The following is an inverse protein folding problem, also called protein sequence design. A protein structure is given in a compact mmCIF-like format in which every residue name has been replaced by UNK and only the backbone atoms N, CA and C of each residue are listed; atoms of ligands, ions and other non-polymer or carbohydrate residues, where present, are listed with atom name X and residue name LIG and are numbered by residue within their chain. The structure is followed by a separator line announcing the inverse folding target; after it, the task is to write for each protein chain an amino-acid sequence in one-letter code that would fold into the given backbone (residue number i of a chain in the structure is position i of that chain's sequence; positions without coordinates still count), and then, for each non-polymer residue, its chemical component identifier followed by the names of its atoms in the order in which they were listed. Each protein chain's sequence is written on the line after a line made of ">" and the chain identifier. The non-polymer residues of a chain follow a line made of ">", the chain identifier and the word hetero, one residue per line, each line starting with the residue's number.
data_IF_580091849699
#
_entry.id   IF_580091849699
#
_cell.length_a   1.000
_cell.length_b   1.000
_cell.length_c   1.000
_cell.angle_alpha   90.00
_cell.angle_beta   90.00
_cell.angle_gamma   90.00
#
_symmetry.space_group_name_H-M   'P 1'
#
loop_
_entity.id
_entity.type
_entity.pdbx_description
1 polymer ?
#
# COMPACT_ATOMS: atom_id res chain seq x y z
N UNK A 1 31.21 2.00 24.25
CA UNK A 1 30.23 2.13 22.78
C UNK A 1 30.52 0.41 21.98
N UNK A 2 29.18 -0.32 21.53
CA UNK A 2 29.62 -1.01 20.67
C UNK A 2 29.89 -0.89 19.17
N UNK A 3 30.52 -0.97 18.36
CA UNK A 3 30.85 -1.02 17.30
C UNK A 3 29.67 -0.87 16.27
N UNK A 4 29.30 -0.37 15.41
CA UNK A 4 28.65 -0.67 14.32
C UNK A 4 29.03 -0.69 12.63
N UNK A 5 28.41 -1.37 12.14
CA UNK A 5 29.28 -1.34 10.53
C UNK A 5 27.89 -1.39 9.85
N UNK A 6 27.39 -1.22 9.12
CA UNK A 6 25.81 -1.23 7.84
C UNK A 6 26.66 -1.08 6.85
N UNK A 7 26.04 -2.56 5.55
CA UNK A 7 26.55 -2.56 4.85
C UNK A 7 24.54 -2.82 3.93
N UNK A 8 24.74 -1.96 2.85
CA UNK A 8 23.18 -2.00 1.98
C UNK A 8 23.49 -2.48 1.12
N UNK A 9 22.80 -3.47 0.76
CA UNK A 9 22.86 -3.92 -0.72
C UNK A 9 21.44 -3.93 -1.55
N UNK A 10 21.38 -3.19 -2.71
CA UNK A 10 20.04 -2.72 -3.04
C UNK A 10 20.43 -3.69 -4.92
N UNK A 11 19.34 -4.54 -5.45
CA UNK A 11 19.16 -4.63 -6.52
C UNK A 11 17.70 -3.73 -6.97
N UNK A 12 17.39 -4.49 -8.03
CA UNK A 12 15.91 -3.55 -8.70
C UNK A 12 14.65 -4.15 -8.18
N UNK A 13 14.66 -5.23 -7.48
CA UNK A 13 13.52 -6.02 -6.81
C UNK A 13 13.58 -6.38 -5.75
N UNK A 14 15.21 -6.11 -5.07
CA UNK A 14 14.92 -5.87 -3.28
C UNK A 14 16.11 -5.31 -2.90
N UNK A 15 16.13 -5.44 -1.61
CA UNK A 15 17.48 -4.63 -0.80
C UNK A 15 17.33 -5.44 0.41
N UNK A 16 18.61 -5.45 1.44
CA UNK A 16 18.82 -5.60 2.08
C UNK A 16 20.22 -4.98 3.13
N UNK A 17 20.06 -5.05 4.29
CA UNK A 17 20.48 -3.76 5.63
C UNK A 17 21.29 -5.38 6.43
N UNK A 18 22.15 -5.01 6.13
CA UNK A 18 23.57 -5.94 6.73
C UNK A 18 24.13 -4.92 8.10
N UNK A 19 23.56 -5.33 9.07
CA UNK A 19 24.14 -4.80 10.38
C UNK A 19 25.13 -5.65 11.05
N UNK A 20 26.45 -5.38 10.91
CA UNK A 20 26.91 -6.20 11.89
C UNK A 20 27.64 -5.23 13.52
N UNK A 21 27.72 -5.80 14.46
CA UNK A 21 27.26 -5.30 15.77
C UNK A 21 28.99 -5.95 16.43
N UNK A 22 29.82 -5.13 16.77
CA UNK A 22 30.68 -5.97 17.32
C UNK A 22 30.77 -5.32 19.08
N UNK A 23 31.15 -6.25 19.59
CA UNK A 23 31.41 -6.25 21.44
C UNK A 23 32.48 -5.40 21.34
N UNK A 24 32.62 -4.69 22.51
CA UNK A 24 33.66 -3.59 22.98
C UNK A 24 35.08 -4.51 22.71
N UNK A 25 35.20 -5.78 23.47
CA UNK A 25 36.00 -6.20 23.38
C UNK A 25 36.91 -7.40 22.11
N UNK A 26 36.33 -6.62 20.90
CA UNK A 26 37.01 -7.25 19.66
C UNK A 26 37.89 -6.87 19.25
N UNK A 27 39.16 -7.27 19.00
CA UNK A 27 40.62 -6.44 18.42
C UNK A 27 39.92 -5.81 17.35
N UNK A 28 41.07 -4.45 17.33
CA UNK A 28 41.04 -3.63 15.92
C UNK A 28 41.56 -4.68 14.97
N UNK A 29 42.67 -5.63 14.82
CA UNK A 29 43.34 -6.42 14.21
C UNK A 29 42.15 -7.26 13.44
N UNK A 30 41.09 -7.87 13.94
CA UNK A 30 40.16 -8.97 13.25
C UNK A 30 39.04 -8.04 12.62
N UNK A 31 38.94 -6.68 12.93
CA UNK A 31 38.06 -5.58 12.36
C UNK A 31 38.48 -5.11 11.16
N UNK A 32 39.61 -4.59 11.69
CA UNK A 32 40.79 -4.70 10.12
C UNK A 32 40.64 -5.67 9.10
N UNK A 33 41.17 -6.73 9.53
CA UNK A 33 41.41 -8.13 8.35
C UNK A 33 39.62 -8.75 7.52
N UNK A 34 38.74 -8.55 8.74
CA UNK A 34 37.37 -8.29 8.03
C UNK A 34 37.20 -7.47 7.23
N UNK A 35 37.58 -6.29 7.28
CA UNK A 35 36.84 -5.44 6.36
C UNK A 35 38.19 -5.41 5.27
N UNK A 36 39.40 -5.83 5.29
CA UNK A 36 40.17 -5.68 4.21
C UNK A 36 39.33 -7.15 3.18
N UNK A 37 39.45 -8.30 4.08
CA UNK A 37 38.75 -9.15 3.57
C UNK A 37 36.78 -8.61 2.19
N UNK A 38 36.42 -8.23 3.61
CA UNK A 38 35.17 -8.00 2.79
C UNK A 38 35.39 -6.84 1.60
N UNK A 39 36.13 -5.85 1.30
CA UNK A 39 36.19 -5.30 0.56
C UNK A 39 37.17 -5.34 -0.83
N UNK A 40 37.91 -6.22 -0.66
CA UNK A 40 38.40 -7.80 -1.53
C UNK A 40 37.57 -8.56 -1.86
N UNK A 41 36.92 -9.10 -1.54
CA UNK A 41 35.24 -9.68 -1.59
C UNK A 41 34.35 -8.86 -2.81
N UNK A 42 34.16 -7.58 -2.75
CA UNK A 42 33.41 -6.72 -3.60
C UNK A 42 34.44 -6.14 -4.29
N UNK A 43 35.64 -6.17 -4.97
CA UNK A 43 36.68 -5.60 -5.64
C UNK A 43 36.84 -4.11 -5.10
N UNK A 44 36.91 -3.88 -3.95
CA UNK A 44 37.57 -2.97 -3.66
C UNK A 44 38.96 -2.23 -3.50
N UNK A 45 39.66 -1.48 -3.16
CA UNK A 45 41.28 -1.51 -2.93
C UNK A 45 40.82 -1.13 -1.17
N UNK A 46 42.11 -0.97 -0.93
CA UNK A 46 42.48 -1.52 0.61
C UNK A 46 43.81 -0.44 1.36
N UNK A 47 44.02 0.59 1.30
CA UNK A 47 45.63 0.72 1.22
C UNK A 47 45.38 1.28 2.98
N UNK A 48 46.29 1.25 3.45
CA UNK A 48 47.31 0.98 4.62
C UNK A 48 48.48 2.57 4.58
N UNK A 49 48.10 3.90 4.69
CA UNK A 49 49.15 5.20 4.59
C UNK A 49 49.60 5.47 5.51
N UNK A 50 51.08 6.14 6.04
CA UNK A 50 51.15 6.58 7.41
C UNK A 50 50.28 7.86 7.47
N UNK A 51 49.30 8.42 6.70
CA UNK A 51 48.57 9.55 7.06
C UNK A 51 47.07 9.39 7.45
N UNK A 52 46.38 7.86 7.30
CA UNK A 52 45.43 6.97 7.59
C UNK A 52 45.79 5.81 6.75
N UNK A 53 44.97 5.60 7.04
CA UNK A 53 44.02 4.15 6.52
C UNK A 53 42.41 4.27 5.53
N UNK A 54 43.14 4.29 3.84
CA UNK A 54 42.18 4.73 2.63
C UNK A 54 41.42 3.59 2.53
N UNK A 55 40.25 3.44 2.77
CA UNK A 55 39.04 2.41 2.36
C UNK A 55 38.37 2.36 0.98
N UNK A 56 38.41 1.86 -0.19
CA UNK A 56 37.84 2.37 -1.26
C UNK A 56 36.81 1.11 -1.69
N UNK A 57 35.29 1.17 -1.51
CA UNK A 57 34.67 0.25 -2.20
C UNK A 57 34.08 0.96 -3.26
N UNK A 58 34.03 -0.28 -3.99
CA UNK A 58 33.35 -0.24 -5.34
C UNK A 58 32.05 -0.52 -4.96
N UNK A 59 30.85 0.50 -5.24
CA UNK A 59 29.53 0.38 -4.47
C UNK A 59 28.82 -0.40 -5.42
N UNK A 60 29.40 -0.58 -6.97
CA UNK A 60 28.88 -1.08 -8.35
C UNK A 60 29.03 -2.59 -8.23
N UNK A 61 28.58 -3.12 -8.40
CA UNK A 61 28.92 -4.99 -8.41
C UNK A 61 27.54 -5.73 -9.05
N UNK A 62 28.32 -6.58 -10.23
CA UNK A 62 27.58 -7.63 -11.22
C UNK A 62 27.68 -8.69 -10.52
N UNK A 63 26.46 -9.42 -10.36
CA UNK A 63 26.74 -11.14 -9.99
C UNK A 63 27.56 -11.57 -11.42
N UNK A 64 28.88 -12.50 -11.07
CA UNK A 64 28.92 -13.26 -12.13
C UNK A 64 29.79 -14.64 -10.74
N UNK A 65 30.39 -15.50 -11.62
CA UNK A 65 30.97 -16.82 -10.68
C UNK A 65 31.95 -16.72 -9.94
N UNK A 66 33.13 -15.55 -10.42
CA UNK A 66 33.81 -15.01 -9.58
C UNK A 66 33.65 -13.73 -8.23
N UNK A 67 32.42 -13.44 -8.17
CA UNK A 67 32.11 -12.54 -7.22
C UNK A 67 31.44 -13.74 -6.28
N UNK A 68 30.31 -15.02 -6.85
CA UNK A 68 30.19 -16.07 -6.00
C UNK A 68 31.38 -16.54 -5.04
N UNK A 69 32.37 -16.67 -5.65
CA UNK A 69 33.20 -17.82 -5.29
C UNK A 69 34.08 -16.92 -3.79
N UNK A 70 34.10 -15.51 -4.60
CA UNK A 70 34.42 -14.25 -3.48
C UNK A 70 33.91 -14.51 -2.34
N UNK A 71 32.79 -14.36 -2.44
CA UNK A 71 31.56 -14.14 -1.00
C UNK A 71 31.86 -15.67 -0.62
N UNK A 72 31.75 -16.37 -1.21
CA UNK A 72 31.52 -18.22 -0.59
C UNK A 72 32.60 -18.47 0.53
N UNK A 73 33.88 -17.98 0.33
CA UNK A 73 35.11 -17.38 0.90
C UNK A 73 35.33 -16.82 1.72
N UNK A 74 34.92 -15.80 1.82
CA UNK A 74 34.31 -14.40 3.16
C UNK A 74 33.40 -15.04 4.37
N UNK A 75 32.36 -15.80 3.49
CA UNK A 75 31.27 -16.29 4.45
C UNK A 75 32.13 -17.51 5.09
N UNK A 76 32.60 -18.32 4.75
CA UNK A 76 33.28 -19.47 5.14
C UNK A 76 34.34 -18.95 6.18
N UNK A 77 34.81 -18.22 6.33
CA UNK A 77 36.18 -17.29 6.82
C UNK A 77 35.05 -16.91 8.47
N UNK A 78 33.86 -16.10 7.80
CA UNK A 78 33.87 -15.45 9.10
C UNK A 78 32.56 -16.28 9.52
N UNK A 79 31.78 -16.85 9.43
CA UNK A 79 30.36 -17.11 9.80
C UNK A 79 30.01 -17.51 10.93
N UNK A 80 31.27 -18.15 11.87
CA UNK A 80 31.21 -18.45 13.31
C UNK A 80 31.60 -17.42 14.23
N UNK A 81 31.98 -16.11 13.79
CA UNK A 81 32.55 -14.87 14.53
C UNK A 81 31.30 -13.87 14.32
N UNK A 82 30.92 -13.87 12.94
CA UNK A 82 30.07 -13.01 12.50
C UNK A 82 28.90 -13.43 11.85
N UNK A 83 28.05 -14.57 12.82
CA UNK A 83 26.96 -15.16 11.92
C UNK A 83 25.73 -14.63 10.75
N UNK A 84 25.68 -13.12 11.65
CA UNK A 84 24.67 -12.31 10.20
C UNK A 84 25.38 -12.31 8.82
N UNK A 85 26.73 -12.48 8.27
CA UNK A 85 27.68 -12.55 7.13
C UNK A 85 26.87 -13.61 6.11
N UNK A 86 26.01 -15.14 7.11
CA UNK A 86 25.83 -16.16 6.02
C UNK A 86 24.41 -15.31 4.82
N UNK A 87 24.13 -14.54 5.47
CA UNK A 87 22.84 -13.34 4.81
C UNK A 87 23.31 -13.23 3.50
N UNK A 88 24.54 -12.62 3.23
CA UNK A 88 24.94 -11.91 1.88
C UNK A 88 25.06 -13.12 0.75
N UNK A 89 25.22 -14.09 1.21
CA UNK A 89 25.07 -15.13 0.59
C UNK A 89 23.49 -15.27 -0.36
N UNK A 90 22.70 -15.50 0.64
CA UNK A 90 20.98 -15.33 0.73
C UNK A 90 20.92 -14.28 -0.55
N UNK A 91 21.17 -13.09 -0.45
CA UNK A 91 21.46 -11.81 -1.19
C UNK A 91 21.63 -12.41 -2.39
N UNK A 92 22.99 -12.44 -3.10
CA UNK A 92 23.29 -13.15 -3.93
C UNK A 92 22.79 -14.42 -4.90
N UNK A 93 22.40 -15.33 -4.00
CA UNK A 93 21.58 -16.50 -4.55
C UNK A 93 20.11 -16.18 -5.32
N UNK A 94 19.82 -14.74 -5.05
CA UNK A 94 18.17 -14.44 -5.41
C UNK A 94 18.39 -13.59 -6.50
N UNK A 95 19.62 -12.84 -6.95
CA UNK A 95 19.78 -12.28 -7.66
C UNK A 95 20.37 -13.45 -9.40
N UNK A 96 19.35 -12.57 -10.33
CA UNK A 96 20.23 -13.59 -11.90
C UNK A 96 21.36 -12.98 -12.58
N UNK A 97 21.47 -14.41 -13.20
CA UNK A 97 23.21 -14.08 -13.54
C UNK A 97 23.52 -12.97 -14.26
N UNK A 98 24.60 -12.46 -14.34
CA UNK A 98 24.59 -10.79 -14.52
C UNK A 98 23.91 -9.40 -14.40
N UNK A 99 22.97 -9.84 -13.32
CA UNK A 99 22.51 -9.29 -12.55
C UNK A 99 23.19 -7.85 -11.93
N UNK A 100 23.24 -6.59 -12.08
CA UNK A 100 23.47 -5.26 -11.24
C UNK A 100 23.01 -4.88 -10.22
N UNK A 101 23.90 -4.76 -8.97
CA UNK A 101 23.21 -4.31 -7.65
C UNK A 101 24.43 -2.92 -7.08
N UNK A 102 23.84 -2.26 -5.65
CA UNK A 102 24.55 -1.64 -5.18
C UNK A 102 25.16 -1.90 -3.95
N UNK A 103 26.02 -1.95 -3.32
CA UNK A 103 26.92 -2.42 -2.42
C UNK A 103 27.22 -1.17 -1.64
N UNK A 104 26.22 -0.52 -0.19
CA UNK A 104 26.96 0.88 0.37
C UNK A 104 26.83 0.43 1.74
N UNK A 105 28.20 1.52 2.28
CA UNK A 105 28.63 1.13 3.25
C UNK A 105 27.81 2.19 4.42
N UNK A 106 26.49 2.09 4.29
CA UNK A 106 25.62 3.22 5.01
C UNK A 106 24.21 2.49 5.58
N UNK A 107 23.69 2.49 6.31
CA UNK A 107 22.08 2.33 6.41
C UNK A 107 21.21 2.73 5.22
N UNK A 108 20.52 2.08 4.66
CA UNK A 108 19.59 2.54 3.34
C UNK A 108 18.41 3.79 4.30
N UNK A 109 18.29 3.69 5.77
CA UNK A 109 17.52 4.19 6.70
C UNK A 109 18.05 5.61 6.07
N UNK A 110 19.19 5.93 5.93
CA UNK A 110 20.05 7.07 5.91
C UNK A 110 20.08 8.00 5.31
N UNK A 111 19.86 7.21 3.82
CA UNK A 111 20.01 7.50 2.32
C UNK A 111 18.70 8.59 2.17
N UNK A 112 18.70 9.49 1.38
CA UNK A 112 17.22 10.41 1.11
C UNK A 112 16.84 9.60 -0.15
N UNK A 113 15.65 9.62 -0.07
CA UNK A 113 14.39 9.30 -1.34
C UNK A 113 14.77 9.16 -2.43
N UNK A 114 15.41 10.80 -2.61
CA UNK A 114 15.40 10.94 -4.47
C UNK A 114 16.76 10.25 -4.58
N UNK A 115 18.40 10.17 -3.80
CA UNK A 115 18.90 9.07 -3.87
C UNK A 115 18.88 7.20 -4.08
N UNK A 116 17.94 7.67 -3.42
CA UNK A 116 17.40 5.74 -3.66
C UNK A 116 17.09 5.77 -5.44
N UNK A 117 16.21 6.87 -5.71
CA UNK A 117 15.45 6.27 -6.80
C UNK A 117 16.36 6.47 -7.65
N UNK A 118 17.33 7.25 -7.63
CA UNK A 118 18.32 7.54 -8.38
C UNK A 118 19.03 6.31 -9.30
N UNK A 119 19.27 5.95 -7.93
CA UNK A 119 20.02 3.74 -7.82
C UNK A 119 19.09 3.43 -8.79
N UNK A 120 18.07 3.46 -8.24
CA UNK A 120 17.26 2.32 -9.04
C UNK A 120 16.63 2.26 -10.46
N UNK A 121 16.88 3.60 -10.81
CA UNK A 121 16.98 4.16 -12.41
C UNK A 121 17.89 3.60 -12.95
N UNK A 122 19.27 3.91 -12.46
CA UNK A 122 20.61 3.46 -12.41
C UNK A 122 20.29 2.40 -13.06
N UNK A 123 20.44 0.96 -12.06
CA UNK A 123 19.99 -0.22 -12.03
C UNK A 123 19.04 -0.96 -13.09
N UNK A 124 18.20 -0.08 -13.23
CA UNK A 124 16.98 -0.28 -14.00
C UNK A 124 17.35 -0.28 -15.60
N UNK A 125 18.29 0.65 -15.94
CA UNK A 125 19.14 0.96 -16.79
C UNK A 125 20.07 -0.08 -17.34
N UNK A 126 21.13 -0.90 -16.11
CA UNK A 126 22.10 -1.53 -16.59
C UNK A 126 21.84 -2.83 -16.72
N UNK A 127 20.59 -2.60 -16.61
CA UNK A 127 19.87 -4.20 -16.17
C UNK A 127 19.27 -4.54 -17.58
N UNK A 128 18.63 -3.23 -18.30
CA UNK A 128 17.96 -3.14 -19.58
C UNK A 128 18.19 -2.71 -20.48
N UNK A 129 19.14 -2.67 -21.46
CA UNK A 129 20.12 -2.22 -22.66
C UNK A 129 18.69 -1.12 -23.34
N UNK A 130 17.73 -1.39 -23.56
CA UNK A 130 16.32 -0.29 -24.16
C UNK A 130 16.12 0.46 -23.21
N UNK A 131 16.43 0.59 -21.90
CA UNK A 131 16.07 2.05 -21.10
C UNK A 131 17.37 2.49 -20.69
N UNK A 132 17.06 4.10 -21.12
CA UNK A 132 18.29 5.04 -20.90
C UNK A 132 17.92 5.66 -19.63
N UNK A 133 19.08 6.03 -18.81
CA UNK A 133 19.47 6.61 -17.30
C UNK A 133 18.99 8.03 -17.43
N UNK A 134 19.64 9.07 -18.26
CA UNK A 134 19.33 10.18 -18.22
C UNK A 134 17.50 10.25 -18.68
N UNK A 135 17.30 9.92 -19.42
CA UNK A 135 15.62 9.99 -20.00
C UNK A 135 14.85 9.51 -19.02
N UNK A 136 15.30 7.93 -18.24
CA UNK A 136 14.74 8.05 -17.06
C UNK A 136 14.01 8.55 -16.16
N UNK A 137 15.53 9.30 -15.30
CA UNK A 137 15.43 10.40 -14.53
C UNK A 137 15.21 11.59 -14.85
N UNK A 138 15.17 11.71 -16.33
CA UNK A 138 14.36 13.13 -16.33
C UNK A 138 13.10 12.99 -16.16
N UNK A 139 12.33 11.91 -16.96
CA UNK A 139 10.90 11.84 -17.21
C UNK A 139 10.36 11.58 -15.38
N UNK A 140 11.43 11.13 -14.07
CA UNK A 140 11.46 10.91 -13.12
C UNK A 140 11.48 12.30 -12.79
N UNK A 141 12.05 13.50 -12.96
CA UNK A 141 12.17 14.24 -12.14
C UNK A 141 11.41 15.64 -12.63
N UNK A 142 10.89 15.68 -13.73
CA UNK A 142 9.28 16.25 -14.43
C UNK A 142 8.51 15.74 -13.59
N UNK A 143 7.94 14.43 -13.60
CA UNK A 143 6.78 13.90 -12.71
C UNK A 143 6.76 14.10 -11.22
N UNK A 144 7.65 13.78 -10.43
CA UNK A 144 7.94 13.90 -8.72
C UNK A 144 8.93 14.47 -8.41
N UNK A 145 9.53 15.31 -9.05
CA UNK A 145 10.75 16.09 -8.42
C UNK A 145 10.48 16.75 -7.66
N UNK A 146 9.02 17.85 -7.66
CA UNK A 146 8.41 19.02 -7.17
C UNK A 146 8.21 18.62 -5.57
N UNK A 147 7.71 16.90 -5.95
CA UNK A 147 6.73 16.52 -5.52
C UNK A 147 7.93 15.76 -3.52
N UNK A 148 8.90 15.49 -4.44
CA UNK A 148 10.08 14.96 -3.27
C UNK A 148 10.34 15.79 -2.24
N UNK A 149 10.82 17.04 -3.47
CA UNK A 149 11.45 18.79 -2.81
C UNK A 149 10.25 18.68 -1.79
N UNK A 150 9.24 18.86 -2.13
CA UNK A 150 7.83 19.05 -0.98
C UNK A 150 7.41 18.82 0.08
N UNK A 151 7.41 17.14 -0.07
CA UNK A 151 7.00 16.50 0.67
C UNK A 151 7.41 14.86 0.98
N UNK A 152 7.80 14.71 2.36
CA UNK A 152 7.89 13.48 2.91
C UNK A 152 6.74 11.92 1.96
N UNK A 153 7.15 11.37 1.47
CA UNK A 153 6.06 10.28 0.98
C UNK A 153 6.84 8.79 1.92
N UNK A 154 5.90 8.08 2.25
CA UNK A 154 5.82 6.67 2.87
C UNK A 154 4.80 5.87 2.63
N UNK A 155 4.82 4.59 2.97
CA UNK A 155 4.37 3.52 3.49
C UNK A 155 4.45 2.31 3.79
N UNK A 156 3.93 1.32 4.40
CA UNK A 156 4.19 0.31 4.53
C UNK A 156 4.37 -0.48 3.90
N UNK A 157 5.11 -1.69 3.48
CA UNK A 157 5.62 -2.48 2.95
C UNK A 157 4.30 -3.42 2.80
N UNK A 158 3.81 -3.69 1.24
CA UNK A 158 2.65 -4.56 1.04
C UNK A 158 3.32 -6.09 0.66
N UNK A 159 4.55 -6.19 0.28
CA UNK A 159 5.10 -7.64 0.49
C UNK A 159 5.57 -8.49 1.60
N UNK A 160 6.06 -7.74 2.89
CA UNK A 160 6.03 -8.32 4.07
C UNK A 160 5.24 -7.83 5.01
N UNK A 161 4.94 -8.94 5.77
CA UNK A 161 4.29 -8.25 7.24
C UNK A 161 4.98 -7.51 7.78
N UNK A 162 4.27 -6.13 8.07
CA UNK A 162 4.88 -5.14 8.67
C UNK A 162 3.83 -5.20 9.91
N UNK A 163 4.63 -4.73 11.25
CA UNK A 163 3.74 -4.32 12.20
C UNK A 163 4.25 -2.74 12.91
N UNK A 164 3.02 -1.86 12.71
CA UNK A 164 3.28 -0.78 13.04
C UNK A 164 3.17 -0.40 14.42
N UNK A 165 3.84 0.39 15.16
CA UNK A 165 4.08 0.96 16.17
C UNK A 165 4.51 -0.51 18.08
N UNK A 166 4.56 -0.12 18.91
CA UNK A 166 5.36 -0.40 19.73
C UNK A 166 5.30 -2.33 20.06
N UNK A 167 6.28 -2.95 19.77
CA UNK A 167 5.69 -4.20 19.80
C UNK A 167 5.51 -4.83 21.24
N UNK A 168 5.89 -4.19 22.00
CA UNK A 168 5.65 -4.97 23.91
C UNK A 168 4.12 -4.08 24.07
N UNK A 169 3.46 -5.45 24.51
CA UNK A 169 1.90 -5.16 24.71
C UNK A 169 1.81 -3.97 25.84
N UNK A 170 2.88 -4.19 27.12
CA UNK A 170 2.76 -3.33 28.25
C UNK A 170 3.33 -1.61 28.26
N UNK A 171 3.99 -1.82 26.86
CA UNK A 171 4.48 -0.37 26.56
C UNK A 171 3.80 0.58 25.11
N UNK A 172 2.76 -0.14 24.95
CA UNK A 172 1.62 0.16 24.01
C UNK A 172 1.02 1.58 24.36
N UNK A 173 0.39 2.57 23.69
CA UNK A 173 -0.24 3.52 23.72
C UNK A 173 -1.00 3.77 22.29
N UNK A 174 -2.29 3.50 22.75
CA UNK A 174 -3.41 4.01 21.53
C UNK A 174 -2.77 5.27 20.57
N UNK A 175 -3.15 4.88 19.77
CA UNK A 175 -2.43 6.20 18.77
C UNK A 175 -4.01 7.01 18.26
N UNK A 176 -5.19 6.45 18.82
CA UNK A 176 -6.64 6.80 18.32
C UNK A 176 -7.31 7.53 19.29
N UNK A 177 -7.03 7.36 20.25
CA UNK A 177 -7.53 7.73 21.91
C UNK A 177 -6.56 7.83 23.06
N UNK A 178 -5.31 7.66 22.78
CA UNK A 178 -4.29 7.86 23.44
C UNK A 178 -3.89 7.36 24.88
N UNK A 179 -5.06 6.55 25.19
CA UNK A 179 -4.93 5.43 25.89
C UNK A 179 -3.64 4.25 26.47
N UNK A 180 -3.44 4.14 27.48
CA UNK A 180 -2.28 3.40 27.75
C UNK A 180 -2.64 1.96 28.27
N UNK A 181 -1.59 0.65 28.13
CA UNK A 181 -2.07 -0.50 28.29
C UNK A 181 -2.74 -0.65 29.99
N UNK A 182 -2.53 0.25 31.01
CA UNK A 182 -3.35 0.43 32.12
C UNK A 182 -4.54 1.07 32.17
N UNK A 183 -5.12 1.45 30.79
CA UNK A 183 -6.07 2.20 30.63
C UNK A 183 -7.23 1.28 29.21
N UNK A 184 -6.27 0.75 28.80
CA UNK A 184 -7.12 -0.53 27.74
C UNK A 184 -6.45 -0.83 27.42
N UNK A 185 -6.39 -2.05 26.50
CA UNK A 185 -6.35 -3.53 26.30
C UNK A 185 -5.69 -3.73 24.95
N UNK A 186 -4.97 -4.38 24.64
CA UNK A 186 -4.31 -4.92 23.27
C UNK A 186 -4.71 -6.52 22.98
N UNK A 187 -5.54 -7.26 23.32
CA UNK A 187 -5.77 -8.37 23.19
C UNK A 187 -5.78 -8.52 21.30
N UNK A 188 -6.60 -8.30 20.89
CA UNK A 188 -6.90 -8.32 19.35
C UNK A 188 -5.93 -7.73 18.86
N UNK A 189 -5.54 -8.45 17.40
CA UNK A 189 -5.11 -8.14 16.30
C UNK A 189 -5.51 -7.32 14.96
N UNK A 190 -5.24 -5.70 15.71
CA UNK A 190 -5.65 -5.02 14.80
C UNK A 190 -5.05 -4.93 13.63
N UNK A 191 -5.68 -4.25 12.45
CA UNK A 191 -4.99 -4.56 10.96
C UNK A 191 -5.33 -2.46 10.87
N UNK A 192 -4.51 -2.15 10.65
CA UNK A 192 -4.20 -0.64 9.72
C UNK A 192 -5.56 -0.64 8.65
N UNK A 193 -5.26 -1.52 7.89
CA UNK A 193 -6.59 -1.41 6.62
C UNK A 193 -7.48 -3.16 7.03
N UNK A 194 -8.98 -3.16 6.80
CA UNK A 194 -9.45 -3.83 7.44
C UNK A 194 -8.95 -5.42 6.29
N UNK A 195 -8.38 -6.93 7.21
CA UNK A 195 -8.40 -7.74 6.12
C UNK A 195 -9.61 -8.14 5.41
N UNK A 196 -10.72 -7.79 5.51
CA UNK A 196 -11.99 -7.76 4.30
C UNK A 196 -11.72 -7.16 3.49
N UNK A 197 -10.46 -6.20 3.25
CA UNK A 197 -10.39 -5.32 1.78
C UNK A 197 -8.68 -6.32 1.34
N UNK A 198 -8.83 -7.49 1.80
CA UNK A 198 -7.79 -8.02 1.32
C UNK A 198 -5.98 -7.83 1.95
N UNK A 199 -5.98 -6.89 3.19
CA UNK A 199 -4.87 -7.01 3.79
C UNK A 199 -4.54 -7.72 4.61
N UNK A 200 -3.20 -8.52 4.61
CA UNK A 200 -2.57 -9.81 5.08
C UNK A 200 -1.07 -9.18 6.18
N UNK A 201 -0.69 -8.08 5.65
CA UNK A 201 0.41 -7.84 5.91
C UNK A 201 0.58 -6.58 7.04
N UNK A 202 -0.23 -5.70 6.90
CA UNK A 202 -0.16 -4.67 7.73
C UNK A 202 -0.76 -4.18 8.58
N UNK A 203 -0.05 -4.60 9.49
CA UNK A 203 -0.86 -4.96 11.26
C UNK A 203 -0.41 -3.74 12.21
N UNK A 204 -1.59 -3.46 12.97
CA UNK A 204 -0.94 -1.78 13.92
C UNK A 204 -1.14 -2.85 15.29
N UNK A 205 -0.10 -2.32 16.42
CA UNK A 205 -0.35 -2.80 17.21
C UNK A 205 -0.59 -1.77 18.08
N UNK A 206 -0.36 -0.35 17.75
CA UNK A 206 -1.15 0.61 18.55
C UNK A 206 -2.38 1.21 18.38
N UNK A 207 -3.92 0.29 17.83
CA UNK A 207 -4.52 0.46 18.34
C UNK A 207 -5.56 -0.25 19.37
N UNK A 208 -6.11 0.01 20.16
CA UNK A 208 -6.93 -1.01 21.38
C UNK A 208 -7.86 -1.29 20.67
N UNK A 209 -8.19 -2.56 21.52
CA UNK A 209 -9.48 -3.08 21.39
C UNK A 209 -10.77 -2.34 21.35
N UNK A 210 -10.86 -1.56 22.58
CA UNK A 210 -11.82 -0.19 22.21
C UNK A 210 -12.31 0.37 21.19
N UNK A 211 -10.96 1.16 20.63
CA UNK A 211 -10.76 1.28 19.09
C UNK A 211 -11.10 0.59 18.04
N UNK A 212 -10.93 -0.52 18.27
CA UNK A 212 -10.76 -2.01 16.70
C UNK A 212 -12.39 -1.96 16.77
N UNK A 213 -13.20 -1.86 17.88
CA UNK A 213 -14.46 -2.50 18.31
C UNK A 213 -15.18 -1.64 17.23
N UNK A 214 -14.98 -0.10 17.87
CA UNK A 214 -15.75 1.01 16.88
C UNK A 214 -15.84 1.72 16.12
N UNK A 215 -14.42 1.28 15.42
CA UNK A 215 -14.17 1.76 13.71
C UNK A 215 -14.91 0.20 13.24
N UNK A 216 -14.39 -0.80 13.54
CA UNK A 216 -15.34 -2.43 13.30
C UNK A 216 -17.12 -1.91 13.31
N UNK A 217 -17.68 -1.40 13.71
CA UNK A 217 -19.24 -0.75 14.35
C UNK A 217 -19.61 0.02 13.23
N UNK A 218 -18.74 1.03 12.89
CA UNK A 218 -18.70 2.38 12.30
C UNK A 218 -18.18 2.80 11.28
N UNK A 219 -17.15 3.17 11.08
CA UNK A 219 -16.34 3.95 9.71
C UNK A 219 -15.86 2.76 8.79
N UNK A 220 -15.18 1.32 9.04
CA UNK A 220 -14.73 0.51 8.68
C UNK A 220 -16.08 -0.47 7.99
N UNK A 221 -17.12 -0.81 9.40
CA UNK A 221 -18.12 -1.32 8.40
C UNK A 221 -18.82 -1.12 7.72
N UNK A 222 -18.74 0.87 7.51
CA UNK A 222 -19.39 1.64 5.48
C UNK A 222 -18.80 1.81 4.91
N UNK A 223 -17.00 1.66 5.21
CA UNK A 223 -16.15 1.34 3.74
C UNK A 223 -16.61 0.21 3.38
N UNK A 224 -16.73 -0.96 4.36
CA UNK A 224 -16.60 -2.51 3.38
C UNK A 224 -18.17 -2.44 2.93
N UNK A 225 -18.71 -2.23 3.24
CA UNK A 225 -20.42 -2.03 2.32
C UNK A 225 -20.46 -1.64 1.10
N UNK A 226 -19.64 -0.50 1.07
CA UNK A 226 -19.47 0.68 -0.18
C UNK A 226 -18.77 -0.48 -1.14
N UNK A 227 -17.41 -0.58 -0.67
CA UNK A 227 -16.33 -1.89 -1.34
C UNK A 227 -17.29 -3.01 -1.83
N UNK A 228 -18.29 -3.84 -0.94
CA UNK A 228 -18.32 -5.06 -0.74
C UNK A 228 -18.55 -5.83 -2.86
N UNK A 229 -18.97 -4.91 -3.28
CA UNK A 229 -20.01 -5.92 -4.39
C UNK A 229 -18.03 -6.13 -5.58
N UNK A 230 -17.01 -4.93 -5.21
CA UNK A 230 -15.74 -5.35 -5.64
C UNK A 230 -15.54 -6.22 -5.28
N UNK A 231 -15.38 -6.86 -3.80
CA UNK A 231 -14.79 -7.92 -3.14
C UNK A 231 -15.04 -8.88 -3.75
N UNK A 232 -16.41 -9.23 -4.33
CA UNK A 232 -16.88 -10.48 -4.48
C UNK A 232 -16.27 -10.16 -6.16
N UNK A 233 -16.50 -9.45 -7.13
CA UNK A 233 -16.23 -9.61 -8.08
C UNK A 233 -14.70 -9.57 -8.00
N UNK A 234 -13.70 -9.15 -7.59
CA UNK A 234 -12.16 -9.42 -7.97
C UNK A 234 -11.74 -10.75 -6.64
N UNK A 235 -12.57 -11.24 -5.80
CA UNK A 235 -12.36 -12.85 -5.39
C UNK A 235 -11.70 -11.71 -3.97
N UNK A 236 -11.15 -11.06 -3.55
CA UNK A 236 -11.22 -10.60 -2.77
C UNK A 236 -11.33 -11.51 -1.66
N UNK A 237 -10.43 -11.95 -0.55
CA UNK A 237 -10.81 -13.28 0.22
C UNK A 237 -10.70 -12.52 1.90
N UNK A 238 -11.89 -13.23 2.24
CA UNK A 238 -11.95 -12.55 3.67
C UNK A 238 -11.08 -13.53 4.97
N UNK A 239 -11.57 -13.22 6.19
CA UNK A 239 -10.17 -13.96 7.44
C UNK A 239 -10.73 -15.51 6.91
N UNK A 240 -11.67 -16.03 6.84
CA UNK A 240 -11.44 -17.28 6.76
C UNK A 240 -11.11 -17.98 4.98
N UNK A 241 -10.46 -17.38 4.40
CA UNK A 241 -9.65 -17.34 2.95
C UNK A 241 -10.98 -17.91 2.06
N UNK A 242 -12.13 -16.96 2.11
CA UNK A 242 -13.28 -18.02 1.21
C UNK A 242 -13.78 -16.15 0.51
N UNK A 243 -14.00 -16.46 -1.01
CA UNK A 243 -14.91 -15.11 -1.72
C UNK A 243 -15.86 -14.79 -0.71
N UNK A 244 -16.08 -13.28 -0.84
CA UNK A 244 -18.18 -13.06 0.04
C UNK A 244 -18.77 -13.37 -1.21
N UNK A 245 -20.03 -14.08 -0.77
CA UNK A 245 -21.36 -14.52 -1.37
C UNK A 245 -21.74 -12.71 -0.67
N UNK A 246 -22.85 -12.08 -1.65
CA UNK A 246 -23.47 -11.41 -1.68
C UNK A 246 -25.19 -11.99 -1.47
N UNK A 247 -26.17 -11.72 -0.41
CA UNK A 247 -26.87 -11.82 -0.48
C UNK A 247 -28.09 -10.11 0.04
N UNK A 248 -28.84 -9.84 -0.93
CA UNK A 248 -29.57 -8.62 -0.72
C UNK A 248 -31.04 -9.01 -0.89
N UNK A 249 -32.03 -8.15 -0.29
CA UNK A 249 -33.40 -8.83 -0.46
C UNK A 249 -33.83 -8.98 -2.37
N UNK A 250 -33.12 -7.63 -3.27
CA UNK A 250 -33.09 -7.66 -4.80
C UNK A 250 -32.05 -8.41 -5.46
N UNK A 251 -31.01 -8.60 -4.99
CA UNK A 251 -30.14 -9.62 -5.73
C UNK A 251 -29.23 -10.14 -5.10
N UNK A 252 -28.64 -11.64 -5.34
CA UNK A 252 -27.74 -12.15 -5.09
C UNK A 252 -26.36 -11.88 -5.79
N UNK A 253 -25.15 -12.04 -5.31
CA UNK A 253 -23.89 -11.89 -6.30
C UNK A 253 -22.99 -12.86 -5.58
N UNK A 254 -22.48 -13.75 -6.73
CA UNK A 254 -21.39 -14.68 -6.26
C UNK A 254 -20.52 -15.12 -7.18
N UNK A 255 -19.39 -15.16 -6.54
CA UNK A 255 -18.15 -16.15 -7.59
C UNK A 255 -18.26 -17.33 -7.87
N UNK A 256 -18.53 -18.41 -8.97
CA UNK A 256 -18.71 -19.74 -9.37
C UNK A 256 -17.76 -20.58 -9.40
N UNK A 257 -17.47 -21.40 -8.23
CA UNK A 257 -16.54 -22.45 -8.21
C UNK A 257 -17.04 -23.54 -8.93
N UNK A 258 -16.75 -24.16 -10.07
CA UNK A 258 -16.74 -25.00 -10.48
C UNK A 258 -16.62 -26.84 -9.60
N UNK A 259 -16.09 -26.57 -8.66
CA UNK A 259 -15.90 -27.69 -7.77
C UNK A 259 -17.26 -28.08 -6.48
N UNK A 260 -17.88 -26.53 -7.04
CA UNK A 260 -18.89 -26.63 -5.42
C UNK A 260 -19.82 -27.30 -6.14
N UNK A 261 -20.49 -28.24 -5.78
CA UNK A 261 -21.88 -29.15 -6.16
C UNK A 261 -23.05 -28.02 -6.30
N UNK A 262 -22.83 -27.02 -5.31
CA UNK A 262 -24.14 -25.80 -5.44
C UNK A 262 -24.25 -24.72 -6.27
N UNK A 263 -22.92 -24.70 -7.18
CA UNK A 263 -22.83 -23.72 -8.19
C UNK A 263 -23.30 -24.92 -9.72
N UNK A 264 -23.28 -26.28 -9.69
CA UNK A 264 -23.44 -26.98 -10.83
C UNK A 264 -24.86 -26.19 -11.77
N UNK A 265 -25.92 -26.21 -10.99
CA UNK A 265 -27.06 -25.81 -11.91
C UNK A 265 -27.14 -24.22 -12.23
N UNK A 266 -26.28 -23.49 -11.78
CA UNK A 266 -25.87 -21.86 -12.50
C UNK A 266 -24.69 -22.53 -13.21
N UNK A 267 -24.17 -23.07 -13.29
CA UNK A 267 -23.34 -23.38 -14.54
C UNK A 267 -24.00 -24.01 -16.02
N UNK A 268 -24.89 -25.14 -15.38
CA UNK A 268 -25.71 -25.59 -16.19
C UNK A 268 -25.92 -24.34 -17.62
N UNK A 269 -26.98 -23.67 -16.55
CA UNK A 269 -27.43 -22.62 -17.19
C UNK A 269 -27.29 -21.58 -17.62
N UNK A 270 -26.02 -21.11 -17.58
CA UNK A 270 -24.80 -20.06 -18.13
C UNK A 270 -24.81 -20.81 -19.30
N UNK A 271 -24.36 -22.04 -19.27
CA UNK A 271 -23.65 -23.10 -20.37
C UNK A 271 -24.94 -22.78 -21.46
N UNK A 272 -26.07 -22.73 -21.75
CA UNK A 272 -27.24 -22.82 -22.38
C UNK A 272 -27.48 -21.27 -23.40
N UNK A 273 -27.27 -20.48 -22.05
CA UNK A 273 -27.17 -19.27 -22.78
C UNK A 273 -26.11 -18.61 -22.88
N UNK A 274 -24.60 -19.12 -23.58
CA UNK A 274 -23.97 -18.57 -23.53
C UNK A 274 -23.82 -18.87 -25.10
N UNK A 275 -23.36 -17.14 -25.46
CA UNK A 275 -23.28 -17.00 -27.45
C UNK A 275 -21.62 -17.25 -27.36
N UNK A 276 -20.99 -17.57 -26.62
CA UNK A 276 -19.45 -17.40 -26.30
C UNK A 276 -19.11 -18.87 -25.79
N UNK A 277 -17.88 -19.53 -26.36
CA UNK A 277 -17.28 -20.16 -25.60
C UNK A 277 -16.93 -19.89 -23.94
N UNK A 278 -18.04 -21.02 -23.28
CA UNK A 278 -18.14 -21.18 -22.12
C UNK A 278 -16.81 -21.31 -21.04
N UNK A 279 -16.49 -21.02 -20.16
CA UNK A 279 -15.52 -21.37 -19.44
C UNK A 279 -15.80 -20.76 -17.86
N UNK A 280 -15.82 -22.10 -17.17
CA UNK A 280 -16.42 -21.93 -15.60
C UNK A 280 -15.89 -21.78 -14.87
N UNK A 281 -13.96 -21.58 -15.22
CA UNK A 281 -13.22 -21.39 -14.23
C UNK A 281 -13.22 -19.69 -13.70
N UNK A 282 -14.11 -18.83 -14.59
CA UNK A 282 -13.41 -17.59 -14.39
C UNK A 282 -15.06 -16.71 -14.50
N UNK A 283 -16.27 -17.03 -14.10
CA UNK A 283 -17.29 -15.98 -14.02
C UNK A 283 -18.11 -16.23 -12.85
N UNK A 284 -18.71 -14.51 -12.80
CA UNK A 284 -19.54 -14.29 -11.47
C UNK A 284 -20.97 -14.04 -11.93
N UNK A 285 -21.79 -14.74 -11.31
CA UNK A 285 -23.24 -14.60 -11.30
C UNK A 285 -23.84 -13.49 -10.47
N UNK A 286 -24.63 -12.29 -10.82
CA UNK A 286 -25.56 -11.45 -10.23
C UNK A 286 -27.22 -11.80 -10.76
N UNK A 287 -27.38 -12.36 -9.74
CA UNK A 287 -29.16 -12.98 -9.72
C UNK A 287 -29.68 -12.18 -9.64
N UNK A 288 -30.87 -11.57 -9.92
CA UNK A 288 -31.58 -10.45 -9.56
C UNK A 288 -32.92 -11.28 -9.07
N UNK A 289 -33.68 -10.86 -7.76
CA UNK A 289 -34.94 -11.13 -7.37
C UNK A 289 -35.68 -10.42 -7.43
N UNK A 290 -36.37 -10.25 -8.45
CA UNK A 290 -37.36 -9.27 -8.83
C UNK A 290 -38.87 -9.34 -7.53
N UNK A 291 -39.26 -8.47 -7.19
CA UNK A 291 -40.15 -8.26 -6.20
C UNK A 291 -41.44 -8.78 -7.17
N UNK A 292 -42.56 -10.07 -6.29
CA UNK A 292 -43.39 -10.27 -6.94
C UNK A 292 -44.35 -9.63 -8.04
N UNK A 293 -43.83 -9.03 -8.26
CA UNK A 293 -45.06 -8.29 -9.77
C UNK A 293 -44.92 -8.85 -11.01
N UNK A 294 -45.26 -10.20 -11.34
CA UNK A 294 -45.65 -10.94 -12.44
C UNK A 294 -46.37 -10.40 -13.81
N UNK A 295 -46.23 -9.06 -14.21
CA UNK A 295 -46.73 -8.80 -15.26
C UNK A 295 -45.76 -8.19 -16.92
N UNK A 296 -44.41 -9.14 -16.43
CA UNK A 296 -43.70 -8.45 -17.83
C UNK A 296 -42.85 -9.63 -17.54
N UNK A 297 -42.81 -10.85 -18.52
CA UNK A 297 -42.45 -10.64 -20.16
C UNK A 297 -43.69 -12.07 -20.40
N UNK A 298 -44.69 -11.40 -21.11
CA UNK A 298 -44.79 -12.22 -22.25
C UNK A 298 -44.93 -11.32 -23.40
N UNK A 299 -43.95 -11.00 -24.68
CA UNK A 299 -44.19 -10.17 -25.63
C UNK A 299 -42.36 -10.04 -25.83
N UNK A 300 -41.87 -10.40 -26.73
CA UNK A 300 -40.60 -9.98 -27.06
C UNK A 300 -40.59 -9.05 -27.65
N UNK A 301 -39.68 -7.85 -26.77
CA UNK A 301 -39.62 -7.24 -28.13
C UNK A 301 -38.17 -6.39 -27.26
N UNK A 302 -37.52 -6.06 -28.16
CA UNK A 302 -36.39 -5.34 -28.26
C UNK A 302 -36.08 -4.37 -27.21
N UNK A 303 -35.19 -4.76 -25.76
CA UNK A 303 -35.05 -3.69 -24.72
C UNK A 303 -33.62 -3.29 -24.67
N UNK A 304 -33.43 -1.68 -24.68
CA UNK A 304 -32.14 -1.55 -24.56
C UNK A 304 -31.45 -1.99 -23.23
N UNK A 305 -30.22 -2.28 -22.93
CA UNK A 305 -29.21 -3.25 -22.12
C UNK A 305 -29.94 -2.73 -20.75
N UNK A 306 -30.02 -3.98 -19.95
CA UNK A 306 -31.05 -3.45 -19.02
C UNK A 306 -30.11 -2.93 -17.71
N UNK A 307 -30.71 -2.02 -17.14
CA UNK A 307 -30.08 -0.95 -15.71
C UNK A 307 -30.63 -1.88 -14.48
N UNK A 308 -29.35 -3.08 -14.69
CA UNK A 308 -29.74 -3.60 -13.19
C UNK A 308 -29.61 -2.97 -11.69
N UNK A 309 -30.16 -2.31 -10.69
CA UNK A 309 -30.22 -2.48 -9.27
C UNK A 309 -29.88 -2.82 -7.97
N UNK A 310 -28.53 -2.48 -7.93
CA UNK A 310 -27.61 -3.66 -7.08
C UNK A 310 -28.19 -2.97 -5.52
N UNK A 311 -29.26 -3.19 -4.57
CA UNK A 311 -29.43 -2.56 -3.58
C UNK A 311 -28.75 -2.88 -2.48
N UNK A 312 -28.16 -2.13 -1.30
CA UNK A 312 -27.62 -2.57 0.18
C UNK A 312 -28.83 -2.42 1.01
N UNK A 313 -29.26 -3.52 1.45
CA UNK A 313 -30.30 -3.26 2.58
C UNK A 313 -29.21 -2.89 3.78
N UNK A 314 -28.21 -2.78 4.28
CA UNK A 314 -27.44 -2.00 4.72
C UNK A 314 -27.41 -0.58 4.58
N UNK A 315 -27.62 0.43 5.74
CA UNK A 315 -27.44 1.88 5.35
C UNK A 315 -26.40 2.32 5.71
N UNK A 316 -25.26 3.10 4.96
CA UNK A 316 -23.91 3.72 4.75
C UNK A 316 -24.46 5.53 5.26
N UNK A 317 -23.29 5.68 5.93
CA UNK A 317 -22.86 7.45 6.02
C UNK A 317 -21.49 7.71 4.83
N UNK A 318 -22.10 8.67 3.94
CA UNK A 318 -20.86 8.78 3.09
C UNK A 318 -19.81 9.50 3.98
N UNK A 319 -19.62 10.13 4.93
CA UNK A 319 -18.48 10.84 5.84
C UNK A 319 -18.04 9.79 6.29
N UNK A 320 -18.42 8.73 6.73
CA UNK A 320 -17.32 7.24 7.42
C UNK A 320 -17.17 6.82 6.31
N UNK A 321 -17.07 6.40 4.95
CA UNK A 321 -16.23 6.03 3.82
C UNK A 321 -14.71 7.02 3.94
N UNK A 322 -14.91 8.51 4.08
CA UNK A 322 -13.94 9.67 4.03
C UNK A 322 -13.11 9.10 5.43
N UNK A 323 -13.91 9.31 6.24
CA UNK A 323 -12.95 8.81 7.84
C UNK A 323 -12.51 7.66 7.61
N UNK A 324 -12.90 6.46 7.30
CA UNK A 324 -12.19 5.05 7.25
C UNK A 324 -10.97 5.15 6.20
N UNK A 325 -10.85 6.23 4.75
CA UNK A 325 -9.64 6.52 4.52
C UNK A 325 -9.03 7.53 5.24
N UNK A 326 -9.24 8.20 5.86
CA UNK A 326 -8.20 8.78 6.86
C UNK A 326 -7.73 8.23 7.59
N UNK A 327 -8.65 7.53 8.64
CA UNK A 327 -8.01 6.30 9.55
C UNK A 327 -6.72 5.30 9.16
N UNK A 328 -7.23 4.81 7.84
CA UNK A 328 -6.06 4.01 7.01
C UNK A 328 -5.01 4.64 7.11
N UNK A 329 -4.65 6.03 6.51
CA UNK A 329 -3.78 6.66 6.88
C UNK A 329 -3.02 7.00 7.91
N UNK A 330 -3.76 7.54 8.88
CA UNK A 330 -3.05 7.58 10.08
C UNK A 330 -2.84 6.49 10.94
N UNK A 331 -3.39 5.28 10.92
CA UNK A 331 -2.81 3.83 10.97
C UNK A 331 -1.06 3.87 10.39
N UNK A 332 -1.18 4.38 9.81
CA UNK A 332 0.13 3.91 8.86
C UNK A 332 1.19 5.41 9.07
N UNK A 333 0.72 6.40 9.40
CA UNK A 333 1.79 7.62 9.47
C UNK A 333 2.54 7.41 11.14
N UNK A 334 3.56 7.70 10.76
CA UNK A 334 5.21 7.73 12.23
C UNK A 334 4.25 8.79 12.93
N UNK A 335 4.88 8.23 14.32
CA UNK A 335 4.01 8.58 15.66
C UNK A 335 4.32 10.19 16.03
N UNK A 336 5.67 10.32 15.36
CA UNK A 336 5.98 11.91 15.01
C UNK A 336 5.07 12.92 14.35
N UNK A 337 4.45 12.65 13.61
CA UNK A 337 3.17 13.57 12.65
C UNK A 337 1.86 13.72 13.35
N UNK A 338 1.42 12.58 14.12
CA UNK A 338 0.42 12.37 14.99
C UNK A 338 -0.34 13.64 15.72
N UNK A 339 1.05 14.54 16.08
CA UNK A 339 0.57 15.52 16.94
C UNK A 339 -0.10 16.53 15.86
N UNK A 340 -0.15 17.32 14.57
CA UNK A 340 -0.66 17.77 13.74
C UNK A 340 -1.92 17.39 13.45
N UNK A 341 -2.82 16.19 13.88
CA UNK A 341 -3.74 15.09 13.83
C UNK A 341 -4.75 15.16 14.95
N UNK A 342 -4.40 16.12 15.86
CA UNK A 342 -5.20 15.59 16.93
C UNK A 342 -6.71 15.97 16.80
N UNK A 343 -7.29 17.28 16.33
CA UNK A 343 -8.48 17.40 15.65
C UNK A 343 -8.68 16.20 14.66
N UNK A 344 -8.33 15.79 13.89
CA UNK A 344 -8.17 14.51 13.10
C UNK A 344 -9.00 13.27 13.94
N UNK A 345 -7.85 13.39 14.34
CA UNK A 345 -7.90 11.86 15.77
C UNK A 345 -9.43 11.92 16.30
N UNK A 346 -9.73 12.88 16.78
CA UNK A 346 -10.95 13.12 17.56
C UNK A 346 -12.36 13.01 16.44
N UNK A 347 -12.13 13.40 15.53
CA UNK A 347 -13.07 13.53 14.22
C UNK A 347 -13.45 12.07 14.29
N UNK A 348 -12.00 11.32 13.46
CA UNK A 348 -12.49 10.16 13.13
C UNK A 348 -12.58 8.95 14.25
N UNK A 349 -12.17 9.19 15.79
CA UNK A 349 -12.93 8.01 16.66
C UNK A 349 -14.23 8.58 17.01
N UNK A 350 -14.80 9.83 16.99
CA UNK A 350 -15.99 10.15 17.52
C UNK A 350 -17.03 9.69 16.18
N UNK A 351 -17.99 8.59 16.48
CA UNK A 351 -18.88 8.73 15.47
C UNK A 351 -20.15 9.84 15.48
N UNK A 352 -20.05 10.69 16.57
CA UNK A 352 -20.87 11.64 16.40
C UNK A 352 -20.58 13.00 15.68
N UNK A 353 -19.24 13.11 15.42
CA UNK A 353 -18.71 14.71 15.28
C UNK A 353 -19.10 14.32 13.31
N UNK A 354 -19.39 14.93 13.17
CA UNK A 354 -19.17 15.67 11.58
C UNK A 354 -18.86 17.18 11.02
N UNK A 355 -18.44 16.67 9.87
CA UNK A 355 -18.03 17.98 8.96
C UNK A 355 -18.70 18.61 8.24
N UNK A 356 -19.41 19.70 7.76
CA UNK A 356 -20.40 20.10 6.86
C UNK A 356 -19.90 20.04 5.46
N UNK A 357 -18.20 20.17 5.25
CA UNK A 357 -17.50 20.52 4.03
C UNK A 357 -16.41 19.77 4.34
N UNK A 358 -16.01 18.95 3.41
CA UNK A 358 -14.51 18.21 3.03
C UNK A 358 -14.00 18.71 2.05
N UNK A 359 -12.92 18.60 1.79
CA UNK A 359 -12.25 17.84 0.05
C UNK A 359 -12.84 16.64 -0.43
N UNK A 360 -13.08 17.03 -1.71
CA UNK A 360 -13.14 15.87 -2.63
C UNK A 360 -12.40 14.89 -2.29
N UNK A 361 -13.11 13.34 -2.59
CA UNK A 361 -11.98 12.20 -2.81
C UNK A 361 -12.00 12.00 -4.28
N UNK A 362 -10.72 11.96 -4.82
CA UNK A 362 -10.42 11.41 -6.58
C UNK A 362 -10.40 9.70 -6.17
N UNK A 363 -11.33 9.07 -7.29
CA UNK A 363 -11.04 7.74 -7.25
C UNK A 363 -11.19 7.35 -8.64
N UNK A 364 -10.35 6.79 -9.24
CA UNK A 364 -9.86 6.18 -10.45
C UNK A 364 -10.14 4.86 -10.99
N UNK A 365 -11.21 4.42 -11.68
CA UNK A 365 -10.76 2.94 -11.64
C UNK A 365 -10.07 2.65 -13.04
N UNK A 366 -8.56 2.25 -12.33
CA UNK A 366 -7.48 1.33 -13.44
C UNK A 366 -7.70 -0.35 -13.69
N UNK A 367 -8.54 -0.60 -14.52
CA UNK A 367 -8.27 -2.25 -14.66
C UNK A 367 -7.02 -2.65 -15.47
N UNK A 368 -5.67 -1.93 -15.93
CA UNK A 368 -4.59 -2.60 -16.27
C UNK A 368 -3.68 -2.60 -14.95
N UNK A 369 -4.07 -1.92 -13.57
CA UNK A 369 -3.62 -2.25 -12.36
C UNK A 369 -3.84 -3.01 -11.44
N UNK A 370 -4.31 -4.39 -11.57
CA UNK A 370 -4.93 -5.66 -10.57
C UNK A 370 -3.68 -5.57 -9.69
N UNK A 371 -4.31 -5.05 -8.36
CA UNK A 371 -3.36 -5.17 -7.22
C UNK A 371 -4.34 -6.36 -6.32
N UNK A 372 -3.61 -7.52 -5.89
CA UNK A 372 -3.99 -8.34 -4.51
C UNK A 372 -4.13 -8.03 -3.08
N UNK A 373 -3.14 -7.39 -2.53
CA UNK A 373 -2.96 -6.45 -1.66
C UNK A 373 -3.31 -5.31 -1.42
N UNK A 374 -4.45 -4.68 -0.70
CA UNK A 374 -4.15 -3.14 -0.57
C UNK A 374 -3.17 -2.37 -0.21
N UNK A 375 -2.47 -1.20 -0.68
CA UNK A 375 -1.35 -0.36 -0.38
C UNK A 375 -1.46 0.99 0.00
N UNK A 376 -1.34 1.61 0.54
CA UNK A 376 -1.52 2.95 0.92
C UNK A 376 0.07 3.73 0.83
N UNK A 377 -0.18 4.96 0.51
CA UNK A 377 0.91 5.76 0.00
C UNK A 377 0.26 7.05 0.92
N UNK A 378 1.27 8.17 1.69
CA UNK A 378 1.14 9.04 2.19
C UNK A 378 2.26 10.25 2.29
N UNK A 379 1.53 11.26 2.23
CA UNK A 379 2.74 12.33 1.32
C UNK A 379 2.52 12.98 2.75
N UNK A 380 3.09 13.88 3.79
CA UNK A 380 3.57 14.35 4.59
C UNK A 380 4.35 15.81 3.82
N UNK A 381 3.92 17.15 3.96
CA UNK A 381 4.32 18.69 3.32
C UNK A 381 5.34 18.91 4.51
N UNK A 382 6.71 18.94 3.73
CA UNK A 382 8.17 19.09 4.89
C UNK A 382 7.74 20.99 5.49
N UNK A 383 7.40 21.59 4.86
CA UNK A 383 7.24 23.29 5.18
C UNK A 383 5.71 23.77 5.13
N UNK A 384 5.93 25.34 5.76
CA UNK A 384 4.99 25.66 5.90
C UNK A 384 4.18 26.20 5.08
N UNK A 385 4.05 26.06 3.77
CA UNK A 385 3.26 26.83 2.67
C UNK A 385 1.88 25.84 2.87
N UNK A 386 1.25 26.50 3.14
CA UNK A 386 -0.68 26.30 3.63
C UNK A 386 -1.40 26.29 2.10
N UNK A 387 -0.62 26.54 1.23
CA UNK A 387 -1.29 26.62 0.23
C UNK A 387 -1.44 25.28 -0.77
N UNK A 388 -0.64 24.40 0.18
CA UNK A 388 -1.13 22.93 -0.54
C UNK A 388 -1.36 21.94 0.98
N UNK A 389 -2.42 21.19 0.39
CA UNK A 389 -2.67 20.76 1.93
C UNK A 389 -1.15 19.80 2.61
N UNK A 390 -1.65 20.09 4.02
CA UNK A 390 -0.53 19.03 5.06
C UNK A 390 -0.48 17.82 4.83
N UNK A 391 -1.41 17.12 4.26
CA UNK A 391 -1.00 15.70 3.75
C UNK A 391 -1.98 14.79 3.19
N UNK A 392 -1.68 13.83 2.54
CA UNK A 392 -2.45 13.29 1.33
C UNK A 392 -2.58 12.19 1.81
N UNK A 393 -3.24 11.47 0.95
CA UNK A 393 -3.30 9.68 1.05
C UNK A 393 -3.73 9.44 0.05
N UNK A 394 -3.00 8.14 -1.12
CA UNK A 394 -3.15 7.60 -1.35
C UNK A 394 -3.23 5.60 -1.64
N UNK A 395 -4.55 5.54 -1.75
CA UNK A 395 -4.99 4.35 -1.15
C UNK A 395 -5.14 3.56 -2.74
N UNK A 396 -4.73 2.39 -3.00
CA UNK A 396 -4.92 1.15 -3.58
C UNK A 396 -5.80 0.10 -3.21
N UNK A 397 -6.82 -0.26 -4.14
CA UNK A 397 -7.62 -1.35 -3.96
C UNK A 397 -8.49 -2.35 -5.22
N UNK A 398 -7.50 -3.36 -5.15
CA UNK A 398 -7.97 -3.89 -6.48
C UNK A 398 -7.78 -3.19 -7.82
N UNK A 399 -8.56 -2.54 -8.65
CA UNK A 399 -8.20 -1.46 -9.67
C UNK A 399 -8.71 -0.25 -9.49
N UNK A 400 -8.72 0.18 -7.82
CA UNK A 400 -9.29 1.46 -7.52
C UNK A 400 -8.31 2.35 -7.02
N UNK A 401 -8.08 3.24 -7.41
CA UNK A 401 -7.05 4.03 -6.75
C UNK A 401 -7.72 5.78 -5.97
N UNK A 402 -7.33 5.50 -4.96
CA UNK A 402 -8.31 6.73 -3.98
C UNK A 402 -7.42 7.95 -3.86
N UNK A 403 -7.00 8.64 -3.93
CA UNK A 403 -6.09 9.96 -3.33
C UNK A 403 -7.31 11.00 -2.51
N UNK A 404 -6.84 11.55 -1.79
CA UNK A 404 -7.56 12.27 -0.29
C UNK A 404 -6.79 13.18 0.31
N UNK A 405 -7.09 14.39 0.89
CA UNK A 405 -6.55 15.04 1.75
C UNK A 405 -6.89 14.38 2.76
N UNK A 406 -5.93 14.49 3.81
CA UNK A 406 -5.80 14.34 5.42
C UNK A 406 -6.13 15.41 6.06
N UNK A 407 -6.98 16.37 6.23
CA UNK A 407 -7.91 17.24 7.04
C UNK A 407 -6.88 17.75 8.24
N UNK A 408 -6.38 18.47 9.18
CA UNK A 408 -5.54 18.26 10.07
C UNK A 408 -6.97 19.18 11.14
N UNK A 409 -7.54 19.82 10.23
CA UNK A 409 -8.86 21.11 10.98
C UNK A 409 -8.03 21.88 11.79
N UNK A 410 -6.65 22.15 11.70
CA UNK A 410 -5.80 23.50 12.53
C UNK A 410 -5.83 24.68 11.43
N UNK A 411 -6.87 25.85 11.67
CA UNK A 411 -6.86 27.08 11.55
C UNK A 411 -6.29 28.06 10.40
N UNK A 412 -4.46 27.46 10.70
CA UNK A 412 -3.37 27.27 9.85
C UNK A 412 -3.21 27.14 8.63
N UNK A 413 -4.60 25.85 8.58
CA UNK A 413 -4.32 25.12 7.08
C UNK A 413 -5.71 25.79 6.32
N UNK A 414 -5.28 25.64 4.84
CA UNK A 414 -6.47 26.45 4.34
C UNK A 414 -7.37 25.20 4.00
N UNK A 415 -8.86 26.18 4.05
CA UNK A 415 -9.87 24.93 3.65
C UNK A 415 -9.84 24.11 1.97
N UNK A 416 -9.70 22.66 1.97
CA UNK A 416 -9.22 22.46 0.76
C UNK A 416 -10.78 21.83 -0.20
N UNK A 417 -12.04 21.86 1.26
CA UNK A 417 -13.05 21.33 0.73
C UNK A 417 -13.55 22.87 -0.73
N UNK A 418 -13.15 24.26 -0.37
CA UNK A 418 -12.89 24.91 -1.50
C UNK A 418 -12.33 24.64 -3.09
N UNK A 419 -13.24 24.75 -3.86
CA UNK A 419 -13.21 24.56 -5.26
C UNK A 419 -11.59 25.12 -5.76
N UNK A 420 -11.40 26.87 -5.51
CA UNK A 420 -10.20 26.79 -5.50
C UNK A 420 -8.51 26.68 -5.34
N UNK A 421 -8.51 26.30 -3.77
CA UNK A 421 -7.84 25.13 -2.62
C UNK A 421 -7.75 24.05 -3.80
N UNK A 422 -8.75 23.13 -3.54
CA UNK A 422 -8.79 21.88 -4.19
C UNK A 422 -7.66 21.89 -5.37
N UNK A 423 -8.42 23.03 -6.49
CA UNK A 423 -7.63 22.60 -7.87
C UNK A 423 -5.93 22.93 -7.41
N UNK A 424 -5.49 23.77 -6.66
CA UNK A 424 -4.15 24.01 -6.24
C UNK A 424 -3.22 22.81 -6.27
N UNK A 425 -4.28 22.32 -5.27
CA UNK A 425 -3.65 20.79 -5.15
C UNK A 425 -3.76 19.94 -6.49
N UNK A 426 -4.58 19.71 -7.18
CA UNK A 426 -4.79 18.89 -7.94
C UNK A 426 -3.44 19.33 -9.53
N UNK A 427 -3.09 20.76 -9.37
CA UNK A 427 -2.18 21.49 -9.91
C UNK A 427 -0.57 20.77 -9.66
N UNK A 428 -0.44 20.75 -7.97
CA UNK A 428 0.64 20.66 -7.57
C UNK A 428 0.83 18.87 -8.46
N UNK A 429 0.08 17.98 -7.80
CA UNK A 429 -0.27 16.57 -8.09
C UNK A 429 -0.27 16.34 -9.80
N UNK A 430 -0.02 16.50 -10.68
CA UNK A 430 -0.06 16.47 -12.20
C UNK A 430 0.31 15.26 -12.46
N UNK A 431 1.05 14.46 -11.55
CA UNK A 431 1.75 13.04 -12.23
C UNK A 431 0.14 12.35 -12.24
N UNK A 432 -0.80 12.43 -11.13
CA UNK A 432 -2.14 11.95 -10.88
C UNK A 432 -3.13 12.06 -12.62
N UNK A 433 -2.60 13.25 -13.11
CA UNK A 433 -3.29 13.63 -14.65
C UNK A 433 -4.84 13.57 -14.44
N UNK A 434 -5.01 14.26 -13.45
CA UNK A 434 -6.71 14.44 -13.03
C UNK A 434 -7.12 14.97 -13.86
N UNK A 435 -7.21 15.73 -15.26
CA UNK A 435 -8.09 16.09 -16.23
C UNK A 435 -7.87 15.05 -17.46
N UNK A 436 -7.14 14.23 -17.53
CA UNK A 436 -6.74 13.38 -18.89
C UNK A 436 -7.00 11.73 -18.62
N UNK A 437 -7.12 11.62 -17.54
CA UNK A 437 -7.91 10.23 -16.99
C UNK A 437 -9.45 10.56 -16.50
N UNK A 438 -9.91 8.60 -16.09
CA UNK A 438 -11.33 9.24 -16.38
C UNK A 438 -11.65 9.33 -14.51
N UNK A 439 -11.08 10.36 -13.68
CA UNK A 439 -10.90 10.41 -12.41
C UNK A 439 -12.54 11.03 -11.60
N UNK A 440 -13.29 10.29 -10.60
CA UNK A 440 -14.47 10.74 -10.11
C UNK A 440 -14.22 11.08 -8.93
N UNK A 441 -14.65 12.38 -8.87
CA UNK A 441 -14.38 13.47 -7.35
C UNK A 441 -15.61 12.99 -6.61
N UNK A 442 -15.68 12.36 -5.86
CA UNK A 442 -16.60 12.47 -4.65
C UNK A 442 -16.79 13.17 -3.58
N UNK A 443 -17.82 14.14 -3.36
CA UNK A 443 -18.20 14.50 -2.27
C UNK A 443 -18.83 13.62 -1.15
N UNK A 444 -17.73 13.19 -0.19
CA UNK A 444 -18.26 12.44 1.13
C UNK A 444 -18.40 13.31 2.05
N UNK A 445 -18.86 14.33 2.08
CA UNK A 445 -19.50 15.68 3.45
C UNK A 445 -20.76 14.96 3.84
N UNK A 446 -21.85 14.10 3.62
CA UNK A 446 -22.86 13.83 3.95
C UNK A 446 -22.85 12.40 5.29
N UNK A 447 -23.43 12.88 6.30
CA UNK A 447 -23.55 12.24 7.39
C UNK A 447 -24.42 11.74 7.74
N UNK A 448 -25.90 11.86 6.70
CA UNK A 448 -27.03 11.07 6.64
C UNK A 448 -26.94 9.50 6.18
N UNK A 449 -27.13 8.92 7.00
CA UNK A 449 -27.47 7.30 7.05
C UNK A 449 -28.34 6.93 5.72
N UNK A 450 -28.05 6.32 5.21
CA UNK A 450 -28.63 5.98 3.61
C UNK A 450 -28.47 4.30 2.99
N UNK A 451 -29.29 3.50 2.54
CA UNK A 451 -29.19 2.29 1.28
C UNK A 451 -28.34 3.09 0.35
N UNK A 452 -27.08 2.23 -0.06
CA UNK A 452 -26.24 2.20 -1.04
C UNK A 452 -27.38 1.43 -2.19
N UNK A 453 -27.47 2.22 -3.27
CA UNK A 453 -27.61 1.62 -4.64
C UNK A 453 -26.92 1.82 -5.79
N UNK A 454 -26.37 0.61 -6.34
CA UNK A 454 -24.78 0.73 -7.68
C UNK A 454 -25.98 0.70 -9.21
N UNK A 455 -26.07 1.38 -9.78
CA UNK A 455 -27.04 0.93 -11.06
C UNK A 455 -26.02 0.56 -12.06
N UNK A 456 -25.83 -0.63 -12.24
CA UNK A 456 -25.36 -1.21 -13.52
C UNK A 456 -25.53 -1.19 -14.42
N UNK A 457 -25.15 0.24 -15.64
CA UNK A 457 -26.24 -0.14 -16.99
C UNK A 457 -25.20 -0.59 -18.07
N UNK A 458 -25.56 -1.81 -18.69
CA UNK A 458 -24.92 -2.65 -19.81
C UNK A 458 -25.01 -1.82 -21.03
N UNK A 459 -23.95 -1.52 -21.90
CA UNK A 459 -23.63 -1.26 -23.49
C UNK A 459 -23.98 -2.50 -24.22
N UNK A 460 -24.94 -2.25 -25.22
CA UNK A 460 -24.23 -2.99 -26.17
C UNK A 460 -23.27 -2.79 -27.42
N UNK A 461 -22.10 -3.52 -26.68
CA UNK A 461 -21.29 -3.04 -28.18
C UNK A 461 -22.12 -3.86 -29.26
N UNK A 462 -22.34 -3.49 -30.36
CA UNK A 462 -22.23 -3.97 -31.85
C UNK A 462 -20.88 -4.12 -32.42
N UNK A 463 -20.50 -5.54 -32.46
CA UNK A 463 -19.47 -5.83 -33.05
C UNK A 463 -19.73 -5.84 -34.48
#
# INVERSE_FOLDING_TARGET
>A
MQKQIYFSFISINFSSIFKIEFNSNVSNDFLISFLKDFIQAFNGNFCLTSEGNNLEINCYQQKNHELEVKISDLVTRYRNSIPPINRINDFIKKLSENENFFLLPADLDTIPTKNKIMMLNELASLNNPSLNYDEINNEFDILFGHIIEKYNSFGPSIEKKTKIGEGLKKNRTCRFCNKNSEETTFQKVAHAIPEALGNKNIILNEECDTCNENFSGTLERDILVYLRLFNTFYQVKNKKNKVPKIKQNNFEMMHIDPNLEENKEIIERAKEISKHPFNPNNFFAIISKKNQDSSAIKDTINLKPPTIALDSDEKIILQNIYKALVKFALSCIDKEYLESFKKTLEWVTNENIFKEHLPQVAVLLNPEKLVSHPSITIHIRKDNDNNLPYAIGEFHYTTFVYVFIIPTFNEIEKDFSEKSNFNKFKEFFSYYNFDNLPWVFNNLSDSISRKLSLKINFEEVEK
#
